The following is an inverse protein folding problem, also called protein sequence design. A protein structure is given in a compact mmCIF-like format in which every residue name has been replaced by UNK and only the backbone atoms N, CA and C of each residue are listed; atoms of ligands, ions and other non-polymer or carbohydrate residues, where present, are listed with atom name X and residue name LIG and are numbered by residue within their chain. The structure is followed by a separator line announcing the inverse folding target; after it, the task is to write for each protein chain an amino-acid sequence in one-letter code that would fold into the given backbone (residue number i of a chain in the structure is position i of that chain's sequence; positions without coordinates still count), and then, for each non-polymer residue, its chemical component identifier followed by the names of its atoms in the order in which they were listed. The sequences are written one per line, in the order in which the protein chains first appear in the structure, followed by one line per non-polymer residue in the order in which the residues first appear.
data_IF_773505840288
#
_entry.id   IF_773505840288
#
_cell.length_a   1.000
_cell.length_b   1.000
_cell.length_c   1.000
_cell.angle_alpha   90.00
_cell.angle_beta   90.00
_cell.angle_gamma   90.00
#
_symmetry.space_group_name_H-M   'P 1'
#
loop_
_entity.id
_entity.type
_entity.pdbx_description
1 polymer ?
#
# COMPACT_ATOMS: atom_id res chain seq x y z
N UNK A 1 -1.04 -10.11 -7.57
CA UNK A 1 -0.64 -9.22 -6.56
C UNK A 1 -0.68 -9.37 -5.18
N UNK A 2 0.13 -9.24 -3.97
CA UNK A 2 0.07 -9.86 -2.84
C UNK A 2 -0.71 -7.84 -2.22
N UNK A 3 -1.73 -7.74 -2.12
CA UNK A 3 -2.40 -6.29 -2.18
C UNK A 3 -2.23 -6.62 -0.08
N UNK A 4 -2.16 -7.40 0.43
CA UNK A 4 -1.28 -6.93 2.02
C UNK A 4 -0.19 -6.66 2.26
N UNK A 5 0.61 -7.00 1.60
CA UNK A 5 1.83 -6.64 1.81
C UNK A 5 1.89 -5.37 0.85
N UNK A 6 1.61 -5.18 0.16
CA UNK A 6 1.39 -3.67 -0.32
C UNK A 6 0.72 -2.84 0.38
N UNK A 7 -0.15 -3.43 1.10
CA UNK A 7 -0.82 -2.13 2.12
C UNK A 7 -0.05 -2.03 3.50
N UNK A 8 0.36 -3.11 3.63
CA UNK A 8 1.60 -2.69 4.54
C UNK A 8 2.86 -1.73 4.22
N UNK A 9 3.40 -2.37 3.17
CA UNK A 9 4.59 -1.06 3.07
C UNK A 9 3.56 0.56 2.44
N UNK A 10 2.49 0.55 2.32
CA UNK A 10 2.28 1.99 2.24
C UNK A 10 1.95 2.40 3.40
N UNK A 11 1.63 1.77 4.46
CA UNK A 11 1.45 2.09 6.35
C UNK A 11 2.81 2.76 6.76
N UNK A 12 3.86 1.46 5.75
CA UNK A 12 4.87 1.94 6.51
C UNK A 12 5.50 2.95 6.31
N UNK A 13 5.87 3.45 4.47
CA UNK A 13 5.68 4.54 3.93
C UNK A 13 5.45 6.03 4.58
N UNK A 14 4.25 5.83 4.97
CA UNK A 14 3.41 6.47 5.51
C UNK A 14 3.57 7.16 6.75
N UNK A 15 4.15 6.37 7.99
CA UNK A 15 4.38 6.56 9.36
C UNK A 15 6.31 6.87 9.05
N UNK A 16 6.89 6.82 7.97
CA UNK A 16 8.16 6.89 7.76
C UNK A 16 9.11 6.06 8.49
N UNK A 17 8.79 5.22 8.36
CA UNK A 17 9.55 3.81 9.26
C UNK A 17 11.41 3.96 8.44
N UNK A 18 12.42 3.01 9.69
CA UNK A 18 13.95 3.11 8.61
C UNK A 18 14.08 2.19 7.79
N UNK A 19 13.26 1.33 7.53
CA UNK A 19 13.22 0.06 7.47
C UNK A 19 13.17 0.18 5.75
N UNK A 20 13.32 1.59 4.90
CA UNK A 20 13.81 1.82 3.79
C UNK A 20 13.45 1.20 2.69
N UNK A 21 15.06 0.40 2.33
CA UNK A 21 15.37 -0.64 1.55
C UNK A 21 14.60 -1.69 1.58
N UNK A 22 13.70 -2.32 2.56
CA UNK A 22 13.53 -3.68 2.72
C UNK A 22 11.76 -3.10 2.06
N UNK A 23 11.49 -1.76 2.50
CA UNK A 23 9.90 -1.66 1.86
C UNK A 23 9.69 -1.44 0.35
N UNK A 24 11.38 -0.90 -0.51
CA UNK A 24 11.28 -0.69 -1.92
C UNK A 24 11.08 -1.74 -2.56
N UNK A 25 12.05 -3.12 -2.00
CA UNK A 25 12.68 -3.96 -2.98
C UNK A 25 10.81 -4.79 -3.04
N UNK A 26 10.27 -4.78 -1.56
CA UNK A 26 9.08 -5.71 -1.77
C UNK A 26 8.07 -5.17 -2.64
N UNK A 27 8.00 -3.63 -2.67
CA UNK A 27 6.81 -3.12 -3.80
C UNK A 27 7.69 -2.80 -4.73
N UNK A 28 8.95 -2.94 -5.33
CA UNK A 28 8.97 -3.56 -6.76
C UNK A 28 8.67 -4.53 -6.94
N UNK A 29 9.10 -5.77 -6.31
CA UNK A 29 9.03 -7.12 -6.51
C UNK A 29 7.38 -7.09 -6.56
N UNK A 30 6.07 -6.89 -6.05
CA UNK A 30 4.79 -6.70 -6.30
C UNK A 30 4.32 -6.05 -7.14
N UNK A 31 5.19 -5.19 -7.77
CA UNK A 31 4.60 -4.43 -9.27
C UNK A 31 5.00 -4.74 -10.03
N UNK A 32 6.15 -5.40 -10.45
CA UNK A 32 6.93 -6.24 -11.56
C UNK A 32 6.41 -7.35 -12.03
N UNK A 33 6.32 -7.87 -10.87
CA UNK A 33 5.32 -10.02 -10.97
C UNK A 33 3.68 -9.19 -10.87
N UNK A 34 3.16 -8.13 -10.72
CA UNK A 34 1.59 -8.37 -10.79
C UNK A 34 1.26 -8.37 -11.85
N UNK A 35 0.01 -9.47 -12.34
CA UNK A 35 -0.43 -9.81 -13.80
C UNK A 35 -1.66 -8.81 -13.69
N UNK A 36 -2.24 -8.22 -12.21
CA UNK A 36 -3.23 -7.46 -11.83
C UNK A 36 -3.58 -6.18 -12.68
N UNK A 37 -1.88 -5.81 -12.88
CA UNK A 37 -1.51 -4.60 -13.22
C UNK A 37 -1.53 -3.97 -14.90
N UNK A 38 -2.28 -3.10 -15.43
CA UNK A 38 -2.06 -2.84 -17.11
C UNK A 38 -0.76 -2.18 -16.84
N UNK A 39 0.01 -2.13 -18.45
CA UNK A 39 1.14 -1.54 -18.18
C UNK A 39 1.50 -0.04 -17.62
N UNK A 40 0.72 0.56 -18.24
CA UNK A 40 0.18 1.98 -17.64
C UNK A 40 0.29 2.45 -16.40
N UNK A 41 -0.50 1.69 -15.45
CA UNK A 41 -0.76 1.41 -13.76
C UNK A 41 0.89 0.65 -13.14
N UNK A 42 1.21 -0.27 -13.91
CA UNK A 42 2.15 -0.35 -13.45
C UNK A 42 3.49 0.42 -13.87
N UNK A 43 4.01 1.05 -14.76
CA UNK A 43 4.77 2.34 -14.61
C UNK A 43 4.50 3.45 -13.42
N UNK A 44 3.27 4.01 -13.77
CA UNK A 44 2.89 4.61 -12.83
C UNK A 44 3.60 4.60 -11.65
N UNK A 45 3.11 3.45 -11.32
CA UNK A 45 3.62 3.10 -9.77
C UNK A 45 4.59 2.57 -9.22
N UNK A 46 5.87 2.39 -10.33
CA UNK A 46 6.99 1.63 -10.37
C UNK A 46 7.65 3.70 -10.32
N UNK A 47 7.28 4.23 -11.17
CA UNK A 47 7.79 5.94 -11.22
C UNK A 47 7.67 6.69 -10.05
N UNK A 48 5.69 6.22 -9.12
CA UNK A 48 5.66 7.15 -8.28
C UNK A 48 6.68 6.54 -6.53
N UNK A 49 7.17 4.84 -6.92
CA UNK A 49 7.92 4.78 -5.82
C UNK A 49 9.18 5.04 -6.05
N UNK A 50 9.59 5.36 -7.37
CA UNK A 50 11.22 6.16 -7.19
C UNK A 50 11.32 7.36 -6.78
N UNK A 51 10.13 8.07 -7.18
CA UNK A 51 9.53 9.28 -6.55
C UNK A 51 9.70 9.39 -5.11
N UNK A 52 9.09 8.74 -4.42
CA UNK A 52 8.82 8.75 -3.08
C UNK A 52 10.46 8.58 -1.93
N UNK A 53 11.54 7.56 -3.06
CA UNK A 53 12.71 7.37 -2.67
C UNK A 53 13.63 8.80 -2.87
N UNK A 54 13.39 9.78 -3.85
CA UNK A 54 13.98 10.71 -4.28
C UNK A 54 13.09 12.25 -3.91
N UNK A 55 12.41 11.99 -2.60
CA UNK A 55 11.97 12.68 -1.74
C UNK A 55 10.87 13.29 -1.88
N UNK A 56 9.87 13.20 -2.93
CA UNK A 56 8.76 13.37 -3.41
C UNK A 56 7.74 12.43 -2.33
N UNK A 57 7.67 12.57 -1.36
CA UNK A 57 7.07 11.49 -0.28
C UNK A 57 5.43 11.03 -0.34
N UNK A 58 4.77 12.30 -0.04
CA UNK A 58 3.38 12.39 0.28
C UNK A 58 2.92 12.34 -0.83
N UNK A 59 3.42 13.29 -1.95
CA UNK A 59 2.64 13.32 -3.57
C UNK A 59 2.84 11.62 -4.23
N UNK A 60 4.00 11.02 -3.88
CA UNK A 60 3.94 9.61 -4.24
C UNK A 60 3.29 8.50 -3.59
N UNK A 61 3.35 8.44 -2.39
CA UNK A 61 2.05 7.65 -1.49
C UNK A 61 0.91 8.02 -2.36
N UNK A 62 0.20 9.15 -2.32
CA UNK A 62 -1.52 9.89 -2.85
C UNK A 62 -1.20 9.17 -3.67
N UNK A 63 -0.28 9.20 -4.96
CA UNK A 63 -0.19 8.65 -6.37
C UNK A 63 -0.35 6.74 -6.30
N UNK A 64 0.22 6.87 -5.54
CA UNK A 64 -0.14 4.91 -5.61
C UNK A 64 -1.18 4.50 -5.05
N UNK A 65 -1.43 5.05 -4.13
CA UNK A 65 -3.08 4.65 -3.64
C UNK A 65 -4.08 5.08 -4.48
N UNK A 66 -3.80 6.13 -5.18
CA UNK A 66 -4.96 6.46 -5.73
C UNK A 66 -5.05 5.21 -6.90
N UNK A 67 -4.12 4.81 -7.69
CA UNK A 67 -3.86 3.59 -8.53
C UNK A 67 -4.44 2.56 -7.94
N UNK A 68 -4.30 1.71 -6.99
CA UNK A 68 -4.48 0.86 -6.24
C UNK A 68 -5.70 0.64 -5.37
N UNK A 69 -6.42 1.87 -5.19
CA UNK A 69 -7.79 2.12 -4.71
C UNK A 69 -8.50 1.66 -6.17
N UNK A 70 -8.69 1.47 -7.19
CA UNK A 70 -9.15 1.06 -8.38
C UNK A 70 -9.26 -0.71 -8.28
N UNK A 71 -8.05 -1.25 -7.68
CA UNK A 71 -8.32 -2.61 -7.57
C UNK A 71 -8.63 -2.74 -6.66
N UNK A 72 -10.15 -4.00 -6.61
CA UNK A 72 -10.83 -5.44 -5.83
C UNK A 72 -10.12 -5.76 -4.67
N UNK A 73 -8.99 -6.47 -5.39
CA UNK A 73 -8.20 -7.14 -3.93
C UNK A 73 -7.64 -5.89 -3.26
N UNK A 74 -7.40 -4.90 -3.41
CA UNK A 74 -6.14 -3.54 -2.40
C UNK A 74 -7.71 -3.16 -1.51
N UNK A 75 -9.03 -2.91 -1.99
CA UNK A 75 -10.31 -2.51 -1.87
C UNK A 75 -10.88 -3.06 -0.65
N UNK A 76 -10.92 -4.67 -0.61
CA UNK A 76 -10.80 -6.04 0.33
C UNK A 76 -10.10 -5.81 1.58
N UNK A 77 -8.77 -5.80 1.12
CA UNK A 77 -7.49 -5.85 1.91
C UNK A 77 -7.78 -4.11 3.11
N UNK A 78 -8.19 -3.47 2.43
CA UNK A 78 -8.08 -2.01 3.72
C UNK A 78 -9.22 -2.33 3.75
N UNK A 79 -10.62 -2.80 4.07
CA UNK A 79 -12.03 -3.10 4.36
C UNK A 79 -11.82 -3.68 5.31
N UNK A 80 -11.20 -5.22 5.55
CA UNK A 80 -10.70 -6.12 6.40
C UNK A 80 -9.59 -5.41 7.07
N UNK A 81 -8.80 -4.20 7.36
CA UNK A 81 -8.17 -3.75 7.98
C UNK A 81 -8.98 -2.75 8.70
N UNK A 82 -9.88 -1.84 7.95
CA UNK A 82 -10.48 -1.29 9.13
C UNK A 82 -11.81 -1.71 9.92
N UNK A 83 -12.48 -2.83 9.49
CA UNK A 83 -13.13 -3.46 10.10
C UNK A 83 -12.57 -3.96 11.17
N UNK A 84 -11.34 -4.55 11.34
CA UNK A 84 -10.39 -5.59 12.64
C UNK A 84 -9.99 -4.44 13.43
N UNK A 85 -9.71 -3.24 13.11
CA UNK A 85 -9.52 -1.95 14.23
C UNK A 85 -10.32 -1.51 14.81
N UNK A 86 -11.47 -1.28 14.21
CA UNK A 86 -12.95 -1.42 14.21
C UNK A 86 -13.73 -2.06 15.40
N UNK A 87 -13.03 -3.22 15.24
CA UNK A 87 -13.67 -4.29 15.86
C UNK A 87 -13.12 -4.94 17.25
N UNK A 88 -11.69 -4.37 17.40
CA UNK A 88 -10.86 -4.47 18.47
C UNK A 88 -11.15 -3.14 19.21
N UNK A 89 -11.66 -1.98 18.69
CA UNK A 89 -11.94 -0.76 19.73
C UNK A 89 -12.76 -1.12 20.23
N UNK A 90 -14.37 -1.68 19.88
CA UNK A 90 -15.29 -2.55 20.96
C UNK A 90 -14.86 -2.44 22.61
N UNK A 91 -15.01 -1.58 23.66
CA UNK A 91 -14.62 -2.18 24.91
C UNK A 91 -15.48 -3.42 24.95
N UNK A 92 -15.14 -4.31 25.91
CA UNK A 92 -15.93 -5.69 26.30
C UNK A 92 -17.11 -4.97 26.77
N UNK A 93 -18.26 -4.66 26.95
CA UNK A 93 -19.43 -4.62 27.70
C UNK A 93 -19.41 -6.04 28.52
N UNK A 94 -19.21 -5.83 29.50
CA UNK A 94 -19.03 -6.73 30.52
C UNK A 94 -20.80 -6.96 30.24
N UNK A 95 -21.60 -7.73 30.26
CA UNK A 95 -22.90 -8.56 29.86
C UNK A 95 -22.72 -9.42 31.08
#
# INVERSE_FOLDING_TARGET
MDYKTVFKCLLAMKNCSPNFEDIQGLMLEEFESSEDLRNDERQLLLSSLERWESGDRTNAIDEMERVLMIKDGYRKTLADCIANTLMKGRPAEDY
#
